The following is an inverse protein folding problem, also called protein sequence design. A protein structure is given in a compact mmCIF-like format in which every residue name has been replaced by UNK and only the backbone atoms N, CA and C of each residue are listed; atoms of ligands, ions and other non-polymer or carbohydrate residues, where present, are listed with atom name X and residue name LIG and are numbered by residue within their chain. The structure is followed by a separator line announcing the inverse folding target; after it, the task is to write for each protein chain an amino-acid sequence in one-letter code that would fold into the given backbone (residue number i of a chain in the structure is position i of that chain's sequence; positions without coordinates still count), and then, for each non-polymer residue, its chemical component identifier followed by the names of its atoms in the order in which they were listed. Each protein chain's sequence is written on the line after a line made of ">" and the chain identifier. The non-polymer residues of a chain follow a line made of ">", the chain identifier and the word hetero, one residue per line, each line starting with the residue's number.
data_IF_855075576452
#
_entry.id   IF_855075576452
#
_cell.length_a   1.000
_cell.length_b   1.000
_cell.length_c   1.000
_cell.angle_alpha   90.00
_cell.angle_beta   90.00
_cell.angle_gamma   90.00
#
_symmetry.space_group_name_H-M   'P 1'
#
loop_
_entity.id
_entity.type
_entity.pdbx_description
1 polymer ?
#
# COMPACT_ATOMS: atom_id res chain seq x y z
N UNK A 1 22.73 -101.91 23.27
CA UNK A 1 21.18 -101.24 22.64
C UNK A 1 21.28 -100.48 23.54
N UNK A 2 21.89 -99.23 23.99
CA UNK A 2 22.08 -97.52 24.29
C UNK A 2 22.02 -96.53 23.54
N UNK A 3 23.22 -97.07 22.24
CA UNK A 3 23.10 -95.41 21.29
C UNK A 3 22.48 -96.15 20.39
N UNK A 4 21.42 -97.12 19.67
CA UNK A 4 20.59 -96.85 18.88
C UNK A 4 18.96 -96.18 18.71
N UNK A 5 18.70 -96.17 20.37
CA UNK A 5 18.03 -95.10 20.41
C UNK A 5 18.16 -93.67 20.48
N UNK A 6 19.18 -93.25 20.25
CA UNK A 6 19.91 -91.64 20.25
C UNK A 6 19.96 -91.10 19.19
N UNK A 7 20.26 -92.31 17.86
CA UNK A 7 19.79 -91.84 16.56
C UNK A 7 18.71 -91.94 15.63
N UNK A 8 17.73 -92.52 16.40
CA UNK A 8 16.63 -92.35 15.94
C UNK A 8 15.76 -91.03 16.14
N UNK A 9 16.45 -90.16 17.68
CA UNK A 9 15.54 -89.27 17.98
C UNK A 9 16.21 -87.95 17.01
N UNK A 10 17.42 -88.01 16.83
CA UNK A 10 17.75 -86.78 15.83
C UNK A 10 17.13 -86.65 14.52
N UNK A 11 16.49 -87.76 13.81
CA UNK A 11 16.08 -87.73 12.51
C UNK A 11 14.67 -87.13 12.50
N UNK A 12 14.27 -87.17 13.85
CA UNK A 12 12.85 -86.35 13.54
C UNK A 12 12.59 -85.01 14.16
N UNK A 13 13.92 -84.04 13.85
CA UNK A 13 13.98 -82.87 14.70
C UNK A 13 14.73 -81.55 13.17
N UNK A 14 14.16 -82.29 11.81
CA UNK A 14 14.36 -81.45 10.79
C UNK A 14 13.51 -80.83 10.30
N UNK A 15 13.70 -79.28 10.49
CA UNK A 15 12.21 -78.58 10.28
C UNK A 15 12.23 -78.69 8.94
N UNK A 16 11.17 -78.70 8.10
CA UNK A 16 10.79 -78.87 6.72
C UNK A 16 10.86 -77.38 6.46
N UNK A 17 11.65 -77.22 6.03
CA UNK A 17 11.83 -75.66 4.83
C UNK A 17 11.11 -76.36 3.77
N UNK A 18 9.68 -75.75 3.64
CA UNK A 18 8.98 -76.16 2.32
C UNK A 18 9.50 -74.29 1.68
N UNK A 19 9.93 -74.97 0.26
CA UNK A 19 10.90 -73.65 -0.88
C UNK A 19 8.93 -73.55 -1.21
N UNK A 20 9.03 -72.16 -0.76
CA UNK A 20 7.80 -71.42 -1.76
C UNK A 20 8.83 -71.13 -3.04
N UNK A 21 8.06 -71.53 -3.52
CA UNK A 21 8.27 -71.25 -5.36
C UNK A 21 7.61 -69.75 -5.18
N UNK A 22 8.71 -68.66 -6.16
CA UNK A 22 8.77 -67.66 -5.92
C UNK A 22 8.10 -67.56 -7.50
N UNK A 23 6.75 -67.95 -7.69
CA UNK A 23 6.17 -67.33 -8.96
C UNK A 23 6.56 -65.65 -8.74
N UNK A 24 7.08 -65.64 -10.36
CA UNK A 24 7.41 -64.08 -10.55
C UNK A 24 6.48 -63.73 -10.78
N UNK A 25 5.35 -63.35 -10.53
CA UNK A 25 4.94 -62.23 -10.05
C UNK A 25 5.57 -60.70 -10.43
N UNK A 26 5.16 -60.54 -11.86
CA UNK A 26 5.42 -59.37 -12.51
C UNK A 26 5.27 -57.99 -11.67
N UNK A 27 6.56 -57.60 -11.24
CA UNK A 27 6.26 -56.42 -9.97
C UNK A 27 5.25 -55.24 -10.77
N UNK A 28 4.82 -54.91 -10.38
CA UNK A 28 3.81 -53.87 -10.98
C UNK A 28 4.38 -52.69 -11.22
N UNK A 29 4.90 -52.44 -12.53
CA UNK A 29 5.89 -51.58 -12.38
C UNK A 29 5.11 -50.15 -12.14
N UNK A 30 4.80 -49.95 -11.11
CA UNK A 30 4.40 -48.26 -10.63
C UNK A 30 5.61 -47.21 -11.48
N UNK A 31 4.89 -47.21 -13.21
CA UNK A 31 5.01 -46.06 -13.63
C UNK A 31 4.53 -44.77 -13.06
N UNK A 32 5.20 -44.70 -12.28
CA UNK A 32 4.98 -43.30 -11.63
C UNK A 32 4.67 -42.03 -12.89
N UNK A 33 3.44 -41.89 -12.78
CA UNK A 33 2.86 -40.58 -13.85
C UNK A 33 2.84 -39.21 -13.37
N UNK A 34 3.60 -38.36 -13.91
CA UNK A 34 4.23 -37.11 -13.88
C UNK A 34 2.35 -36.73 -13.94
N UNK A 35 1.69 -35.42 -13.10
CA UNK A 35 0.63 -35.02 -13.04
C UNK A 35 0.91 -33.78 -13.36
N UNK A 36 -0.12 -33.37 -14.24
CA UNK A 36 0.86 -31.91 -14.66
C UNK A 36 -0.64 -30.98 -15.21
N UNK A 37 -1.02 -29.79 -15.06
CA UNK A 37 -1.77 -29.08 -15.71
C UNK A 37 -1.81 -28.18 -16.85
N UNK A 38 -2.14 -28.07 -17.84
CA UNK A 38 -1.90 -27.02 -18.42
C UNK A 38 -2.06 -25.35 -18.09
N UNK A 39 -1.64 -24.57 -18.60
CA UNK A 39 -1.56 -22.98 -18.55
C UNK A 39 -2.43 -22.47 -18.74
N UNK A 40 -3.56 -21.90 -18.30
CA UNK A 40 -4.46 -21.04 -18.49
C UNK A 40 -3.82 -19.57 -18.51
N UNK A 41 -4.07 -18.23 -18.95
CA UNK A 41 -3.85 -16.99 -19.14
C UNK A 41 -4.55 -16.69 -18.07
N UNK A 42 -4.14 -15.69 -17.15
CA UNK A 42 -4.62 -14.84 -16.60
C UNK A 42 -3.88 -13.57 -16.92
N UNK A 43 -4.52 -12.33 -16.93
CA UNK A 43 -4.23 -11.29 -16.77
C UNK A 43 -4.33 -10.45 -15.12
N UNK A 44 -3.31 -9.59 -15.24
CA UNK A 44 -2.62 -8.83 -13.82
C UNK A 44 -2.97 -7.55 -14.04
N UNK A 45 -3.67 -6.84 -13.49
CA UNK A 45 -3.59 -5.03 -13.95
C UNK A 45 -3.16 -4.66 -12.59
N UNK A 46 -2.35 -3.74 -13.18
CA UNK A 46 -1.40 -2.71 -11.52
C UNK A 46 -2.36 -1.48 -12.04
N UNK A 47 -2.98 -0.85 -10.88
CA UNK A 47 -3.40 0.81 -11.36
C UNK A 47 -2.74 1.20 -10.02
N UNK A 48 -2.28 2.57 -10.58
CA UNK A 48 -1.41 3.22 -9.24
C UNK A 48 -3.05 4.47 -9.93
N UNK A 49 -3.58 4.64 -8.39
CA UNK A 49 -3.53 5.88 -8.29
C UNK A 49 -4.18 6.95 -7.45
N UNK A 50 -4.22 8.03 -7.37
CA UNK A 50 -3.54 9.20 -6.10
C UNK A 50 -4.83 9.82 -5.83
N UNK A 51 -5.23 9.48 -4.28
CA UNK A 51 -6.37 10.11 -3.97
C UNK A 51 -6.10 11.30 -3.32
N UNK A 52 -6.59 12.01 -3.51
CA UNK A 52 -6.90 13.17 -3.11
C UNK A 52 -8.14 13.61 -2.13
N UNK A 53 -7.33 14.19 -0.86
CA UNK A 53 -8.37 14.16 0.15
C UNK A 53 -7.94 15.81 0.57
N UNK A 54 -9.71 16.87 -0.16
CA UNK A 54 -9.63 17.48 0.17
C UNK A 54 -10.59 18.25 1.29
N UNK A 55 -9.85 18.87 2.78
CA UNK A 55 -10.46 19.21 4.10
C UNK A 55 -10.64 20.62 4.00
N UNK A 56 -11.79 21.31 3.89
CA UNK A 56 -12.21 22.51 4.33
C UNK A 56 -11.31 23.37 5.38
N UNK A 57 -11.40 24.83 5.46
CA UNK A 57 -10.64 25.38 6.09
C UNK A 57 -12.07 25.66 7.39
N UNK A 58 -12.11 25.98 8.31
CA UNK A 58 -13.13 25.97 9.81
C UNK A 58 -13.75 27.68 9.09
N UNK A 59 -12.68 28.78 8.73
CA UNK A 59 -13.13 29.96 8.13
C UNK A 59 -13.97 30.44 6.59
N UNK A 60 -13.42 29.18 6.09
CA UNK A 60 -13.77 29.05 4.52
C UNK A 60 -15.17 29.71 3.84
N UNK A 61 -16.13 29.44 4.71
CA UNK A 61 -17.71 30.49 4.43
C UNK A 61 -17.23 32.01 4.46
N UNK A 62 -16.20 32.94 5.46
CA UNK A 62 -16.04 34.03 5.54
C UNK A 62 -14.65 34.15 4.27
N UNK A 63 -14.02 33.72 3.40
CA UNK A 63 -12.63 33.60 3.08
C UNK A 63 -13.36 34.98 1.74
N UNK A 64 -14.23 35.41 1.23
CA UNK A 64 -14.54 35.84 -0.20
C UNK A 64 -14.71 37.38 0.86
N UNK A 65 -15.46 37.76 1.95
CA UNK A 65 -15.80 38.54 2.50
C UNK A 65 -14.45 39.33 3.44
N UNK A 66 -13.48 38.37 4.02
CA UNK A 66 -11.88 38.95 4.63
C UNK A 66 -11.18 39.39 3.64
N UNK A 67 -10.48 37.86 3.21
CA UNK A 67 -9.32 38.14 1.81
C UNK A 67 -10.07 38.40 0.38
N UNK A 68 -11.19 38.53 -0.03
CA UNK A 68 -11.71 38.37 -1.47
C UNK A 68 -11.47 37.31 -2.31
N UNK A 69 -11.58 36.39 -1.78
CA UNK A 69 -10.96 34.44 -2.46
C UNK A 69 -12.33 34.32 -2.63
N UNK A 70 -12.91 34.20 -4.13
CA UNK A 70 -13.73 33.59 -4.49
C UNK A 70 -13.78 32.11 -4.40
N UNK A 71 -14.81 31.29 -5.10
CA UNK A 71 -15.06 29.67 -5.01
C UNK A 71 -14.29 29.25 -3.67
N UNK A 72 -14.19 29.22 -2.96
CA UNK A 72 -13.50 28.66 -2.05
C UNK A 72 -14.76 27.56 -1.47
N UNK A 73 -13.86 26.12 -1.34
CA UNK A 73 -14.59 24.72 -1.41
C UNK A 73 -14.81 24.19 0.14
N UNK A 74 -16.45 24.81 0.95
CA UNK A 74 -16.86 24.98 1.41
C UNK A 74 -17.10 23.25 2.23
N UNK A 75 -16.91 22.05 1.56
CA UNK A 75 -17.49 20.60 2.19
C UNK A 75 -16.17 19.99 1.89
N UNK A 76 -16.07 18.98 2.47
CA UNK A 76 -14.38 17.95 2.13
C UNK A 76 -14.69 17.09 1.23
N UNK A 77 -13.85 16.90 0.13
CA UNK A 77 -14.37 16.43 -0.77
C UNK A 77 -13.02 15.16 -1.14
N UNK A 78 -13.07 14.06 -1.19
CA UNK A 78 -12.12 12.64 -2.03
C UNK A 78 -12.15 12.51 -3.04
N UNK A 79 -11.37 12.76 -4.12
CA UNK A 79 -11.34 12.27 -5.47
C UNK A 79 -10.09 11.60 -6.18
N UNK A 80 -10.50 10.56 -6.82
CA UNK A 80 -9.59 9.64 -7.17
C UNK A 80 -9.33 9.66 -8.58
N UNK A 81 -7.80 9.90 -8.78
CA UNK A 81 -7.07 10.14 -9.98
C UNK A 81 -6.43 9.07 -10.84
N UNK A 82 -6.62 8.00 -11.88
CA UNK A 82 -5.69 7.11 -11.89
C UNK A 82 -4.53 7.51 -12.52
N UNK A 83 -3.37 7.60 -11.83
CA UNK A 83 -2.38 8.04 -12.91
C UNK A 83 -1.28 7.03 -13.70
N UNK A 84 -1.65 5.94 -13.35
CA UNK A 84 -1.43 4.62 -14.75
C UNK A 84 -1.45 3.08 -14.49
N UNK A 85 -1.85 3.14 -15.18
CA UNK A 85 -2.77 1.39 -15.48
C UNK A 85 -1.46 0.63 -16.06
N UNK A 86 -0.75 -0.44 -15.82
CA UNK A 86 -0.39 -1.72 -16.56
C UNK A 86 -0.48 -3.00 -16.41
N UNK A 87 -1.01 -3.17 -17.60
CA UNK A 87 -1.61 -5.14 -17.63
C UNK A 87 0.06 -5.92 -18.13
N UNK A 88 -0.37 -6.94 -17.08
CA UNK A 88 0.75 -8.14 -17.20
C UNK A 88 0.27 -9.25 -17.22
N UNK A 89 0.15 -10.69 -18.14
CA UNK A 89 0.17 -11.68 -18.35
C UNK A 89 1.00 -12.63 -17.50
N UNK A 90 0.04 -13.94 -16.60
CA UNK A 90 0.78 -14.86 -16.45
C UNK A 90 0.13 -15.91 -16.51
N UNK A 91 0.61 -17.08 -16.43
CA UNK A 91 0.50 -18.43 -16.56
C UNK A 91 -0.31 -18.84 -15.03
N UNK A 92 -1.36 -19.44 -15.42
CA UNK A 92 -1.67 -19.90 -14.16
C UNK A 92 -2.59 -21.49 -14.19
N UNK A 93 -2.11 -22.41 -13.70
CA UNK A 93 -2.46 -23.86 -13.79
C UNK A 93 -4.17 -23.96 -13.95
N UNK A 94 -4.88 -24.39 -15.33
CA UNK A 94 -6.27 -24.50 -15.57
C UNK A 94 -6.89 -26.06 -14.56
N UNK A 95 -7.47 -25.28 -13.32
CA UNK A 95 -8.14 -26.79 -12.63
C UNK A 95 -9.16 -27.57 -13.62
N UNK A 96 -9.33 -27.59 -14.75
CA UNK A 96 -10.75 -27.97 -15.77
C UNK A 96 -9.56 -29.01 -16.88
N UNK A 97 -8.37 -28.44 -16.74
CA UNK A 97 -7.17 -29.48 -17.93
C UNK A 97 -6.11 -29.87 -16.71
N UNK A 98 -6.54 -30.91 -16.34
CA UNK A 98 -5.54 -31.63 -15.24
C UNK A 98 -5.06 -33.50 -15.92
N UNK A 99 -3.76 -33.18 -16.22
CA UNK A 99 -3.46 -34.64 -17.05
C UNK A 99 -2.44 -35.33 -16.18
N UNK A 100 -2.46 -36.54 -16.63
CA UNK A 100 -1.12 -37.79 -16.50
C UNK A 100 -0.55 -37.93 -17.20
N UNK A 101 0.76 -37.51 -17.40
CA UNK A 101 1.78 -38.66 -18.26
C UNK A 101 2.06 -39.50 -17.64
N UNK A 102 2.31 -41.20 -18.66
CA UNK A 102 2.40 -42.46 -17.90
C UNK A 102 4.03 -42.57 -18.92
N UNK A 103 4.44 -43.60 -18.82
CA UNK A 103 5.46 -43.82 -19.18
C UNK A 103 7.22 -43.58 -19.08
N UNK A 104 8.17 -43.95 -19.69
CA UNK A 104 9.87 -43.55 -19.73
C UNK A 104 9.93 -42.25 -20.04
N UNK A 105 8.93 -41.77 -20.77
CA UNK A 105 9.01 -40.16 -21.37
C UNK A 105 8.87 -39.27 -19.84
N UNK A 106 7.68 -39.55 -19.25
CA UNK A 106 7.10 -39.55 -18.41
C UNK A 106 7.75 -38.11 -17.23
N UNK A 107 9.09 -38.89 -17.38
CA UNK A 107 10.47 -38.12 -16.58
C UNK A 107 11.16 -37.24 -17.24
N UNK A 108 10.74 -36.83 -18.36
CA UNK A 108 11.48 -35.61 -19.37
C UNK A 108 10.26 -34.62 -19.48
N UNK A 109 9.17 -34.30 -18.57
CA UNK A 109 8.64 -33.26 -18.07
C UNK A 109 9.02 -32.40 -17.21
N UNK A 110 9.25 -31.41 -17.72
CA UNK A 110 9.90 -30.33 -16.69
C UNK A 110 8.51 -29.66 -15.88
N UNK A 111 8.09 -29.33 -14.81
CA UNK A 111 6.70 -28.71 -14.43
C UNK A 111 7.37 -27.27 -13.79
N UNK A 112 6.60 -26.15 -13.42
CA UNK A 112 6.79 -25.39 -12.84
C UNK A 112 6.22 -25.36 -11.71
N UNK A 113 6.54 -24.72 -10.44
CA UNK A 113 6.60 -24.83 -8.77
C UNK A 113 4.93 -24.78 -8.96
N UNK A 114 4.26 -24.18 -9.76
CA UNK A 114 2.66 -24.51 -9.62
C UNK A 114 1.88 -25.76 -10.39
N UNK A 115 2.90 -26.61 -10.76
CA UNK A 115 2.60 -27.72 -11.43
C UNK A 115 2.24 -27.74 -13.09
N UNK A 116 2.52 -26.50 -13.75
CA UNK A 116 2.35 -26.27 -15.16
C UNK A 116 2.76 -26.96 -15.61
N UNK A 117 2.83 -27.56 -17.23
CA UNK A 117 4.44 -28.00 -18.10
C UNK A 117 5.23 -26.58 -18.52
N UNK A 118 6.41 -26.57 -18.35
CA UNK A 118 7.35 -25.62 -18.06
C UNK A 118 8.15 -26.05 -19.35
N UNK A 119 8.29 -27.16 -19.59
CA UNK A 119 9.07 -27.57 -21.14
C UNK A 119 9.21 -29.13 -20.76
N UNK A 120 9.78 -29.60 -22.07
CA UNK A 120 10.20 -31.06 -22.57
C UNK A 120 11.61 -31.44 -22.74
N UNK A 121 12.19 -32.31 -21.85
CA UNK A 121 13.51 -32.47 -21.97
C UNK A 121 14.55 -31.24 -21.60
N UNK A 122 13.99 -30.69 -20.50
CA UNK A 122 14.84 -29.17 -20.81
C UNK A 122 15.30 -29.08 -19.42
N UNK A 123 16.16 -29.19 -18.63
CA UNK A 123 16.85 -29.62 -17.22
C UNK A 123 16.96 -28.09 -16.03
N UNK A 124 16.01 -27.23 -16.76
CA UNK A 124 15.85 -26.13 -15.89
C UNK A 124 14.80 -24.81 -16.66
N UNK A 125 13.65 -25.35 -16.86
CA UNK A 125 12.78 -23.75 -17.42
C UNK A 125 12.82 -22.73 -16.09
N UNK A 126 13.38 -21.90 -16.60
CA UNK A 126 13.73 -20.12 -15.62
C UNK A 126 12.68 -20.12 -15.27
N UNK A 127 11.93 -20.62 -13.67
CA UNK A 127 10.90 -20.97 -12.69
C UNK A 127 11.06 -19.19 -12.68
N UNK A 128 10.52 -18.30 -13.50
CA UNK A 128 9.99 -16.97 -13.19
C UNK A 128 9.28 -16.86 -11.99
N UNK A 129 9.84 -16.57 -11.05
CA UNK A 129 8.95 -16.16 -9.42
C UNK A 129 8.44 -15.24 -10.05
N UNK A 130 7.13 -15.79 -9.41
CA UNK A 130 5.75 -14.83 -9.65
C UNK A 130 5.82 -14.29 -8.55
N UNK A 131 6.56 -12.99 -8.59
CA UNK A 131 6.16 -11.95 -7.43
C UNK A 131 4.76 -11.73 -7.28
N UNK A 132 4.71 -11.60 -5.94
CA UNK A 132 3.46 -11.81 -5.40
C UNK A 132 3.15 -10.55 -5.04
N UNK A 133 2.37 -9.73 -5.70
CA UNK A 133 2.36 -8.10 -5.54
C UNK A 133 1.48 -8.11 -4.60
N UNK A 134 1.53 -7.25 -3.54
CA UNK A 134 0.30 -7.16 -2.47
C UNK A 134 -0.02 -6.01 -2.80
N UNK A 135 -1.29 -5.54 -2.49
CA UNK A 135 -1.74 -4.08 -2.53
C UNK A 135 -0.81 -3.34 -1.69
N UNK A 136 -0.13 -2.40 -2.04
CA UNK A 136 0.47 -1.23 -0.97
C UNK A 136 0.05 0.15 -1.33
N UNK A 137 -0.67 0.53 0.20
CA UNK A 137 -0.82 1.54 0.28
C UNK A 137 0.80 2.89 0.61
N UNK A 138 1.11 3.60 -0.55
CA UNK A 138 2.59 4.35 -0.41
C UNK A 138 1.96 4.98 1.08
N UNK A 139 3.43 5.20 2.09
CA UNK A 139 3.37 5.76 2.99
C UNK A 139 2.88 7.29 3.12
N UNK A 140 1.72 7.71 4.09
CA UNK A 140 0.63 8.61 4.08
C UNK A 140 1.73 9.61 3.17
N UNK A 141 1.83 10.53 2.54
CA UNK A 141 2.16 11.77 2.13
C UNK A 141 1.68 12.61 3.25
N UNK A 142 2.99 13.03 4.13
CA UNK A 142 2.45 14.31 5.37
C UNK A 142 1.20 14.49 5.86
N UNK A 143 0.23 13.94 6.05
CA UNK A 143 -0.85 13.87 6.52
C UNK A 143 -1.34 15.43 6.80
N UNK A 144 -2.04 15.80 5.63
CA UNK A 144 -2.62 16.86 6.12
C UNK A 144 -2.66 16.98 7.43
N UNK A 145 -1.95 17.55 8.63
CA UNK A 145 -1.76 17.51 10.06
C UNK A 145 -3.42 17.86 10.50
N UNK A 146 -4.26 17.18 10.75
CA UNK A 146 -5.67 17.34 10.88
C UNK A 146 -5.52 18.19 12.27
N UNK A 147 -4.70 18.26 12.87
CA UNK A 147 -4.47 19.36 14.35
C UNK A 147 -3.89 20.50 13.90
N UNK A 148 -3.73 21.19 12.89
CA UNK A 148 -3.26 22.39 12.34
C UNK A 148 -4.30 23.28 12.93
N UNK A 149 -5.08 22.97 12.25
CA UNK A 149 -7.08 23.63 12.35
C UNK A 149 -7.16 23.86 14.20
N UNK A 150 -6.81 22.80 14.65
CA UNK A 150 -7.15 22.77 15.88
C UNK A 150 -6.26 23.78 16.89
N UNK A 151 -5.20 23.60 16.47
CA UNK A 151 -4.36 24.75 17.60
C UNK A 151 -4.78 26.00 17.29
N UNK A 152 -5.59 26.84 16.07
CA UNK A 152 -5.49 28.01 16.04
C UNK A 152 -6.96 27.93 16.56
N UNK A 153 -8.08 27.14 15.99
CA UNK A 153 -9.58 27.66 16.19
C UNK A 153 -9.71 27.18 18.25
N UNK A 154 -8.65 26.36 18.50
CA UNK A 154 -9.52 25.95 19.61
C UNK A 154 -8.55 26.40 20.83
N UNK A 155 -6.88 27.14 20.60
CA UNK A 155 -6.61 28.03 21.35
C UNK A 155 -7.26 29.49 21.99
N UNK A 156 -7.69 29.61 22.81
CA UNK A 156 -8.66 30.70 23.71
C UNK A 156 -7.44 31.81 23.68
N UNK A 157 -7.91 33.06 22.46
CA UNK A 157 -7.52 33.93 22.95
C UNK A 157 -8.58 34.85 23.64
N UNK A 158 -8.05 35.90 24.18
CA UNK A 158 -8.39 36.85 24.93
C UNK A 158 -8.52 38.06 24.58
N UNK A 159 -8.94 38.97 24.78
CA UNK A 159 -9.01 40.46 24.66
C UNK A 159 -8.65 41.09 25.97
N UNK A 160 -7.86 42.16 25.95
CA UNK A 160 -7.77 43.20 27.05
C UNK A 160 -9.42 43.64 27.54
N UNK A 161 -10.17 43.30 29.04
CA UNK A 161 -10.69 44.24 29.49
C UNK A 161 -11.15 45.38 29.34
N UNK A 162 -12.47 45.86 29.14
CA UNK A 162 -12.74 47.89 29.16
C UNK A 162 -13.20 47.84 30.34
N UNK A 163 -13.74 49.22 30.44
CA UNK A 163 -14.61 49.22 32.06
C UNK A 163 -15.85 48.58 32.26
N UNK A 164 -16.58 48.20 31.13
CA UNK A 164 -17.81 47.27 31.45
C UNK A 164 -17.25 45.91 32.31
N UNK A 165 -16.14 45.45 31.77
CA UNK A 165 -15.58 43.70 32.73
C UNK A 165 -14.26 44.09 33.81
N UNK A 166 -14.90 45.55 34.37
CA UNK A 166 -13.80 45.74 35.19
C UNK A 166 -12.39 45.05 34.85
N UNK A 167 -11.88 45.72 33.76
CA UNK A 167 -10.66 45.32 33.05
C UNK A 167 -10.06 43.83 33.11
N UNK A 168 -11.17 42.98 33.27
CA UNK A 168 -11.19 41.46 33.16
C UNK A 168 -10.62 41.02 31.88
N UNK A 169 -9.89 39.81 31.51
CA UNK A 169 -9.53 39.56 29.67
C UNK A 169 -11.27 38.80 29.99
N UNK A 170 -11.34 39.19 28.35
CA UNK A 170 -12.98 38.71 28.08
C UNK A 170 -12.25 37.75 26.86
N UNK A 171 -13.07 36.41 26.40
CA UNK A 171 -12.62 35.66 25.63
C UNK A 171 -13.05 36.20 23.95
N UNK A 172 -11.96 36.13 23.03
CA UNK A 172 -12.62 36.64 22.04
C UNK A 172 -13.24 36.32 21.12
N UNK A 173 -14.85 36.48 20.73
CA UNK A 173 -15.63 35.92 19.92
C UNK A 173 -15.15 35.55 18.65
N UNK A 174 -15.42 34.08 17.94
CA UNK A 174 -15.32 33.69 17.19
C UNK A 174 -15.00 34.54 15.74
N UNK A 175 -16.12 35.39 15.88
CA UNK A 175 -15.88 36.68 14.53
C UNK A 175 -14.59 37.27 14.51
N UNK A 176 -14.28 37.96 15.64
CA UNK A 176 -12.80 38.58 16.17
C UNK A 176 -11.80 37.81 15.52
N UNK A 177 -11.91 36.75 16.13
CA UNK A 177 -10.77 35.53 15.76
C UNK A 177 -10.82 35.08 14.45
N UNK A 178 -11.85 35.01 13.74
CA UNK A 178 -11.87 34.96 12.41
C UNK A 178 -10.70 36.56 11.52
N UNK A 179 -11.66 37.53 11.76
CA UNK A 179 -11.25 38.44 11.27
C UNK A 179 -9.71 38.93 11.83
N UNK A 180 -9.34 38.64 13.18
CA UNK A 180 -7.66 38.76 13.38
C UNK A 180 -6.89 37.61 12.62
N UNK A 181 -7.06 36.30 12.23
CA UNK A 181 -6.81 35.76 11.43
C UNK A 181 -6.64 36.31 9.89
N UNK A 182 -7.47 36.89 9.42
CA UNK A 182 -7.50 37.28 7.90
C UNK A 182 -6.24 38.45 8.19
N UNK A 183 -6.49 39.46 9.28
CA UNK A 183 -5.86 40.65 9.44
C UNK A 183 -4.31 40.22 9.40
N UNK A 184 -3.98 38.75 9.91
CA UNK A 184 -2.68 38.09 10.18
C UNK A 184 -2.18 37.74 8.71
N UNK A 185 -2.93 37.64 7.67
CA UNK A 185 -2.21 37.02 6.75
C UNK A 185 -1.94 37.87 5.72
N UNK A 186 -2.99 39.08 6.16
CA UNK A 186 -2.85 40.60 4.85
C UNK A 186 -1.32 41.40 5.45
N UNK A 187 -1.19 41.55 6.87
CA UNK A 187 0.16 41.59 7.61
C UNK A 187 1.14 40.95 7.23
N UNK A 188 1.18 39.97 7.02
CA UNK A 188 2.27 38.59 6.49
C UNK A 188 2.92 38.52 5.03
N UNK A 189 2.01 39.17 4.22
CA UNK A 189 2.02 39.49 2.90
C UNK A 189 2.60 41.19 2.50
N UNK A 190 1.98 42.18 3.64
CA UNK A 190 2.81 43.54 3.58
C UNK A 190 4.08 43.44 4.26
N UNK A 191 4.62 42.69 5.44
CA UNK A 191 6.01 42.71 5.63
C UNK A 191 6.77 41.66 4.50
N UNK A 192 6.18 40.83 4.17
CA UNK A 192 6.85 40.09 2.85
C UNK A 192 7.50 40.93 1.84
N UNK A 193 6.53 42.14 1.49
CA UNK A 193 6.76 43.33 0.15
C UNK A 193 7.82 43.78 1.03
N UNK A 194 7.70 44.56 1.69
CA UNK A 194 7.94 45.61 2.60
C UNK A 194 9.75 45.11 2.99
N UNK A 195 10.00 43.91 3.37
CA UNK A 195 11.01 43.27 2.89
C UNK A 195 11.61 43.32 1.83
N UNK A 196 10.88 42.57 0.88
CA UNK A 196 11.47 42.60 -0.93
C UNK A 196 12.18 44.10 -1.37
N UNK A 197 10.97 44.94 -1.05
CA UNK A 197 10.98 46.64 -1.11
C UNK A 197 12.42 46.83 -0.60
N UNK A 198 12.79 46.35 0.69
CA UNK A 198 13.83 47.10 1.25
C UNK A 198 13.69 48.39 2.23
N UNK A 199 11.92 48.28 2.77
CA UNK A 199 11.60 49.90 3.11
C UNK A 199 11.57 49.29 5.10
N UNK A 200 12.14 48.20 4.97
CA UNK A 200 12.35 48.14 6.17
C UNK A 200 13.31 49.17 7.44
N UNK A 201 12.54 49.40 8.65
CA UNK A 201 14.32 50.32 9.51
C UNK A 201 14.97 49.22 9.76
N UNK A 202 14.93 48.08 9.66
CA UNK A 202 16.05 47.44 10.71
C UNK A 202 16.13 46.27 9.66
N UNK A 203 17.29 46.72 9.25
CA UNK A 203 18.24 45.55 8.31
C UNK A 203 18.78 44.42 9.21
N UNK A 204 18.45 43.19 8.75
CA UNK A 204 19.29 42.00 9.33
C UNK A 204 20.82 42.19 8.90
N UNK A 205 22.07 41.93 9.34
CA UNK A 205 22.84 42.02 8.67
C UNK A 205 23.47 41.03 7.79
N UNK A 206 22.97 40.20 7.58
CA UNK A 206 23.00 39.06 6.64
C UNK A 206 21.98 38.16 6.12
N UNK A 207 22.40 38.10 4.49
CA UNK A 207 21.59 37.65 3.58
C UNK A 207 20.93 36.35 3.95
N UNK A 208 21.26 35.82 4.80
CA UNK A 208 20.79 34.38 5.53
C UNK A 208 19.58 34.36 6.03
N UNK A 209 19.94 35.24 6.73
CA UNK A 209 18.65 35.91 7.75
C UNK A 209 17.25 36.21 7.28
N UNK A 210 17.25 37.26 5.84
CA UNK A 210 16.37 37.17 5.36
C UNK A 210 15.70 36.55 4.83
N UNK A 211 16.58 35.70 4.20
CA UNK A 211 15.82 34.23 3.54
C UNK A 211 15.35 33.00 4.59
N UNK A 212 15.30 33.42 5.73
CA UNK A 212 14.98 32.89 7.17
C UNK A 212 13.78 33.12 7.36
N UNK A 213 13.89 34.82 7.62
CA UNK A 213 12.28 35.17 7.75
C UNK A 213 11.56 35.59 6.60
N UNK A 214 11.76 35.52 5.68
CA UNK A 214 10.79 35.39 4.58
C UNK A 214 10.10 34.03 4.62
N UNK A 215 11.30 33.29 4.55
CA UNK A 215 10.27 31.25 4.90
C UNK A 215 9.48 31.53 5.67
N UNK A 216 9.89 31.41 6.60
CA UNK A 216 8.85 31.81 7.68
C UNK A 216 7.77 31.99 7.94
N UNK A 217 7.58 33.83 7.67
CA UNK A 217 6.70 34.90 6.92
C UNK A 217 5.37 34.10 6.34
N UNK A 218 6.67 33.10 5.00
CA UNK A 218 5.59 32.44 4.06
C UNK A 218 4.77 31.33 4.82
N UNK A 219 5.29 30.63 5.55
CA UNK A 219 4.91 29.80 6.80
C UNK A 219 3.34 29.73 7.38
N UNK A 220 3.52 31.08 8.47
CA UNK A 220 2.72 31.89 8.87
C UNK A 220 1.66 32.02 8.00
N UNK A 221 1.84 32.74 6.67
CA UNK A 221 0.89 33.08 5.81
C UNK A 221 -0.25 32.10 5.45
N UNK A 222 0.57 31.07 4.58
CA UNK A 222 0.18 29.66 4.21
C UNK A 222 -0.67 29.07 5.21
N UNK A 223 -0.08 28.85 6.70
CA UNK A 223 -0.79 28.06 7.85
C UNK A 223 -2.30 29.18 8.26
N UNK A 224 -2.66 30.40 8.77
CA UNK A 224 -3.58 31.29 8.42
C UNK A 224 -4.58 31.26 7.11
N UNK A 225 -3.84 31.29 6.36
CA UNK A 225 -4.85 31.04 4.87
C UNK A 225 -5.62 30.22 4.61
N UNK A 226 -4.71 28.84 5.31
CA UNK A 226 -5.44 27.45 4.74
C UNK A 226 -6.13 27.53 6.07
N UNK A 227 -6.83 28.03 7.02
CA UNK A 227 -8.25 28.57 8.04
C UNK A 227 -9.23 29.27 6.71
N UNK A 228 -8.70 29.61 5.87
CA UNK A 228 -9.67 30.08 4.79
C UNK A 228 -10.07 29.29 3.55
N UNK A 229 -9.12 28.78 3.47
CA UNK A 229 -9.30 27.78 1.81
C UNK A 229 -8.98 26.10 2.12
N UNK A 230 -8.62 25.96 3.20
CA UNK A 230 -8.74 24.44 3.58
C UNK A 230 -7.29 23.70 2.81
N UNK A 231 -7.22 22.56 3.60
CA UNK A 231 -5.89 21.30 2.66
C UNK A 231 -6.05 20.69 1.94
N UNK A 232 -5.67 20.11 0.35
CA UNK A 232 -5.65 19.29 -0.16
C UNK A 232 -4.24 18.53 0.39
N UNK A 233 -4.68 16.78 0.64
CA UNK A 233 -3.57 15.71 1.18
C UNK A 233 -3.67 14.89 -0.50
N UNK A 234 -2.37 14.68 -0.33
CA UNK A 234 -2.40 13.59 -1.93
C UNK A 234 -1.61 12.37 -1.40
N UNK A 235 -2.20 10.61 -1.30
CA UNK A 235 -1.76 10.02 -1.18
C UNK A 235 -1.64 8.73 -2.42
N UNK A 236 -0.87 8.46 -2.84
CA UNK A 236 -0.34 7.34 -4.11
C UNK A 236 -0.55 5.59 -3.09
N UNK A 237 -1.27 5.40 -4.15
CA UNK A 237 -1.72 3.98 -3.86
C UNK A 237 -2.16 3.20 -5.26
N UNK A 238 -1.00 1.72 -5.07
CA UNK A 238 -1.03 0.72 -5.80
C UNK A 238 -1.78 -0.25 -5.69
N UNK A 239 -3.03 -0.73 -6.52
CA UNK A 239 -4.04 -1.87 -6.44
C UNK A 239 -3.15 -2.58 -7.46
N UNK A 240 -3.49 -3.86 -6.79
CA UNK A 240 -3.11 -5.19 -8.23
C UNK A 240 -4.13 -5.82 -7.69
N UNK A 241 -4.93 -6.38 -9.27
CA UNK A 241 -5.79 -7.52 -9.16
C UNK A 241 -5.29 -8.45 -10.32
N UNK A 242 -5.91 -9.71 -10.10
CA UNK A 242 -6.04 -10.69 -10.70
C UNK A 242 -6.70 -11.32 -11.27
N UNK A 243 -7.22 -11.22 -13.19
CA UNK A 243 -8.44 -11.43 -12.99
C UNK A 243 -7.90 -12.80 -14.06
N UNK A 244 -8.93 -13.38 -14.41
CA UNK A 244 -8.67 -15.04 -15.17
C UNK A 244 -9.63 -14.94 -16.31
N UNK A 245 -9.83 -14.61 -17.68
CA UNK A 245 -11.06 -14.77 -18.37
C UNK A 245 -11.77 -16.24 -18.35
N UNK A 246 -13.13 -16.19 -18.07
CA UNK A 246 -13.74 -17.49 -18.68
C UNK A 246 -14.18 -17.34 -20.12
N UNK A 247 -14.86 -18.90 -20.47
CA UNK A 247 -14.86 -19.12 -21.70
C UNK A 247 -16.15 -18.63 -22.00
N UNK A 248 -16.98 -18.15 -21.16
CA UNK A 248 -18.37 -17.73 -21.84
C UNK A 248 -18.26 -16.48 -22.38
N UNK A 249 -18.58 -16.55 -23.77
CA UNK A 249 -18.87 -15.05 -24.36
C UNK A 249 -19.57 -15.23 -25.50
#
# INVERSE_FOLDING_TARGET
>A
MKYLAFVIGIVLILPVYGQRKKDDTVAPVFTEGVVYSLPRTGIRVKVKVVKETFIPGPYAAYAEQLLGIKNVKNRQAVNWVIEDVKIDVFPEPDPEQVYKALGAGAGLVSLTADGCIAGINTSSAEIKKTDVFTNSAAKKSKSADNGLFQYFTDSPLYMAGDSTNNYRPVKLPDEQKMSKAAQRVLESRRLQYEIAAGLVDEFHPDGEAYKASLKELKKVENDYLSLFIGKSSYDKETFAFDYVPKSDG
#
